data_IF_635318301960
#
_entry.id   IF_635318301960
#
_cell.length_a   1.000
_cell.length_b   1.000
_cell.length_c   1.000
_cell.angle_alpha   90.00
_cell.angle_beta   90.00
_cell.angle_gamma   90.00
#
_symmetry.space_group_name_H-M   'P 1'
#
loop_
_entity.id
_entity.type
_entity.pdbx_description
1 polymer ?
#
# COMPACT_ATOMS: atom_id res chain seq x y z
N UNK A 1 -11.92 16.23 -26.79
CA UNK A 1 -12.71 15.60 -27.33
C UNK A 1 -13.65 14.87 -26.83
N UNK A 2 -14.79 15.12 -27.24
CA UNK A 2 -16.03 14.69 -26.66
C UNK A 2 -16.27 12.90 -26.91
N UNK A 3 -16.55 12.22 -25.57
CA UNK A 3 -16.79 11.14 -26.32
C UNK A 3 -18.16 10.73 -26.60
N UNK A 4 -17.80 10.20 -27.61
CA UNK A 4 -18.94 9.87 -28.47
C UNK A 4 -19.65 8.56 -27.56
N UNK A 5 -21.11 8.56 -26.85
CA UNK A 5 -22.02 7.91 -25.81
C UNK A 5 -22.45 7.14 -26.53
N UNK A 6 -22.57 6.91 -27.98
CA UNK A 6 -23.41 5.99 -28.39
C UNK A 6 -22.64 4.78 -28.21
N UNK A 7 -21.40 4.38 -28.12
CA UNK A 7 -21.03 3.13 -28.33
C UNK A 7 -20.49 2.51 -26.77
N UNK A 8 -20.82 3.25 -25.79
CA UNK A 8 -21.04 2.85 -24.62
C UNK A 8 -22.14 2.17 -23.95
N UNK A 9 -22.15 1.96 -23.22
CA UNK A 9 -23.49 1.08 -22.12
C UNK A 9 -23.02 1.92 -20.99
N UNK A 10 -23.65 2.77 -20.25
CA UNK A 10 -23.43 2.55 -18.86
C UNK A 10 -23.95 1.90 -17.63
N UNK A 11 -22.89 1.81 -17.08
CA UNK A 11 -23.30 0.61 -15.90
C UNK A 11 -23.18 1.02 -14.49
N UNK A 12 -24.33 1.36 -13.59
CA UNK A 12 -23.80 2.22 -12.13
C UNK A 12 -24.12 0.83 -11.23
N UNK A 13 -23.43 1.13 -10.37
CA UNK A 13 -22.87 0.47 -9.15
C UNK A 13 -22.73 1.18 -7.85
N UNK A 14 -23.33 1.22 -6.78
CA UNK A 14 -23.64 2.21 -5.51
C UNK A 14 -23.35 3.39 -6.40
N UNK A 15 -22.16 4.29 -6.06
CA UNK A 15 -21.73 5.67 -6.23
C UNK A 15 -21.03 5.93 -7.66
N UNK A 16 -20.39 4.61 -8.02
CA UNK A 16 -19.91 4.44 -9.09
C UNK A 16 -20.89 4.35 -10.30
N UNK A 17 -20.25 4.85 -12.11
CA UNK A 17 -20.56 4.70 -13.01
C UNK A 17 -19.31 4.35 -14.21
N UNK A 18 -19.79 3.49 -14.70
CA UNK A 18 -18.84 3.02 -15.82
C UNK A 18 -19.38 3.40 -17.07
N UNK A 19 -18.29 3.53 -18.06
CA UNK A 19 -18.56 3.46 -19.46
C UNK A 19 -18.47 1.26 -20.17
N UNK A 20 -19.22 0.77 -20.33
CA UNK A 20 -18.80 0.35 -20.96
C UNK A 20 -18.86 -0.08 -22.46
N UNK A 21 -17.78 -0.12 -23.28
CA UNK A 21 -17.69 -0.64 -24.71
C UNK A 21 -18.64 -1.61 -24.93
N UNK A 22 -19.85 -1.08 -26.07
CA UNK A 22 -20.45 -2.64 -26.61
C UNK A 22 -20.09 -3.71 -27.46
N UNK A 23 -18.59 -3.51 -27.65
CA UNK A 23 -17.31 -4.23 -28.27
C UNK A 23 -16.82 -5.30 -27.43
N UNK A 24 -17.22 -4.98 -25.85
CA UNK A 24 -16.55 -5.61 -25.13
C UNK A 24 -15.12 -6.24 -24.74
N UNK A 25 -14.70 -5.23 -24.69
CA UNK A 25 -13.30 -5.18 -24.68
C UNK A 25 -12.53 -5.38 -23.15
N UNK A 26 -13.22 -4.79 -22.11
CA UNK A 26 -13.02 -4.34 -20.84
C UNK A 26 -13.65 -5.33 -19.97
N UNK A 27 -13.35 -6.16 -19.40
CA UNK A 27 -14.83 -6.95 -17.80
C UNK A 27 -15.22 -6.42 -17.15
N UNK A 28 -16.21 -6.53 -17.15
CA UNK A 28 -17.37 -6.52 -16.00
C UNK A 28 -18.22 -7.86 -15.56
N UNK A 29 -18.15 -7.97 -14.00
CA UNK A 29 -19.05 -9.02 -14.13
C UNK A 29 -20.15 -8.60 -13.11
N UNK A 30 -21.31 -8.62 -12.95
CA UNK A 30 -22.30 -8.28 -11.95
C UNK A 30 -22.27 -8.87 -10.82
N UNK A 31 -21.94 -10.53 -10.95
CA UNK A 31 -22.30 -11.59 -10.09
C UNK A 31 -21.20 -10.75 -8.40
N UNK A 32 -20.22 -10.29 -9.34
CA UNK A 32 -19.27 -9.19 -8.44
C UNK A 32 -19.45 -8.05 -7.34
N UNK A 33 -20.87 -8.14 -7.31
CA UNK A 33 -21.24 -6.81 -6.68
C UNK A 33 -20.83 -6.90 -5.12
N UNK A 34 -21.17 -8.12 -4.12
CA UNK A 34 -21.24 -7.83 -3.17
C UNK A 34 -19.90 -8.40 -3.24
N UNK A 35 -18.77 -9.34 -3.54
CA UNK A 35 -17.51 -8.75 -3.43
C UNK A 35 -16.88 -7.72 -3.35
N UNK A 36 -17.13 -6.72 -3.89
CA UNK A 36 -16.87 -5.33 -3.90
C UNK A 36 -17.78 -4.58 -2.77
N UNK A 37 -18.63 -4.35 -2.58
CA UNK A 37 -19.28 -4.49 -1.38
C UNK A 37 -18.63 -4.86 -0.05
N UNK A 38 -18.27 -6.33 -0.29
CA UNK A 38 -17.50 -6.44 0.90
C UNK A 38 -16.31 -5.80 1.51
N UNK A 39 -14.76 -5.02 -0.19
CA UNK A 39 -14.57 -4.66 0.15
C UNK A 39 -14.44 -3.45 0.59
N UNK A 40 -15.65 -2.70 0.14
CA UNK A 40 -15.92 -1.68 0.79
C UNK A 40 -16.15 -1.32 2.94
N UNK A 41 -16.65 -2.32 2.67
CA UNK A 41 -17.10 -2.87 4.36
C UNK A 41 -15.53 -2.76 4.84
N UNK A 42 -15.16 -3.78 4.81
CA UNK A 42 -13.65 -3.81 4.97
C UNK A 42 -12.31 -2.78 5.18
N UNK A 43 -12.80 -2.09 4.30
CA UNK A 43 -12.05 -0.29 4.10
C UNK A 43 -12.57 0.43 5.07
N UNK A 44 -13.70 0.63 4.92
CA UNK A 44 -14.35 1.54 6.03
C UNK A 44 -13.95 1.22 7.56
N UNK A 45 -13.97 0.30 7.89
CA UNK A 45 -13.72 -0.99 9.42
C UNK A 45 -12.40 -0.61 9.50
N UNK A 46 -11.75 -1.00 8.51
CA UNK A 46 -9.71 -0.67 8.45
C UNK A 46 -9.43 0.96 9.02
N UNK A 47 -10.08 1.64 8.58
CA UNK A 47 -10.01 3.78 8.06
C UNK A 47 -10.45 3.67 9.53
N UNK A 48 -11.63 3.40 10.77
CA UNK A 48 -12.20 3.50 11.35
C UNK A 48 -11.35 2.84 12.44
N UNK A 49 -10.81 1.67 12.33
CA UNK A 49 -9.36 1.09 13.56
C UNK A 49 -8.64 1.73 13.27
N UNK A 50 -8.27 2.30 12.33
CA UNK A 50 -6.51 2.89 12.17
C UNK A 50 -6.72 4.06 13.05
N UNK A 51 -7.84 5.25 12.68
CA UNK A 51 -8.21 6.39 13.38
C UNK A 51 -8.22 6.19 14.72
N UNK A 52 -9.02 5.35 15.64
CA UNK A 52 -9.41 4.80 16.74
C UNK A 52 -7.93 4.25 17.52
N UNK A 53 -7.01 3.99 17.08
CA UNK A 53 -5.59 3.05 17.19
C UNK A 53 -4.64 4.20 17.40
N UNK A 54 -4.79 5.22 16.39
CA UNK A 54 -3.51 6.95 16.70
C UNK A 54 -4.34 7.18 17.76
N UNK A 55 -5.96 7.73 17.83
CA UNK A 55 -6.19 8.15 19.25
C UNK A 55 -5.60 8.00 20.27
N UNK A 56 -5.66 6.53 20.47
CA UNK A 56 -5.32 5.65 21.53
C UNK A 56 -3.46 6.13 21.83
N UNK A 57 -3.27 6.26 20.77
CA UNK A 57 -1.29 6.32 20.85
C UNK A 57 -1.50 7.68 21.39
N UNK A 58 -1.88 8.79 20.91
CA UNK A 58 -1.80 10.16 21.17
C UNK A 58 -2.02 10.11 22.97
N UNK A 59 -3.43 9.57 22.82
CA UNK A 59 -3.89 9.56 24.63
C UNK A 59 -2.56 9.16 24.73
N UNK A 60 -2.03 7.81 24.94
CA UNK A 60 -0.98 7.38 25.89
C UNK A 60 0.25 8.00 25.83
N UNK A 61 0.49 8.53 24.73
CA UNK A 61 1.79 9.34 24.73
C UNK A 61 1.68 10.82 25.43
N UNK A 62 0.72 11.33 25.85
CA UNK A 62 0.26 12.82 26.55
C UNK A 62 -0.02 11.93 27.80
N UNK A 63 -0.01 10.97 28.09
CA UNK A 63 0.19 10.74 29.68
C UNK A 63 1.36 10.25 29.86
N UNK A 64 1.91 9.64 29.14
CA UNK A 64 3.69 9.14 29.47
C UNK A 64 4.63 10.84 29.37
N UNK A 65 4.25 11.91 28.99
CA UNK A 65 4.83 13.11 28.86
C UNK A 65 4.50 14.03 30.38
N UNK A 66 3.20 13.83 31.20
CA UNK A 66 2.83 14.24 32.30
C UNK A 66 3.51 13.52 33.20
N UNK A 67 3.71 12.32 32.96
CA UNK A 67 3.90 11.77 34.11
C UNK A 67 5.70 11.62 34.50
N UNK A 68 6.61 12.30 33.30
CA UNK A 68 8.07 12.20 33.19
C UNK A 68 8.04 13.49 33.95
N UNK A 69 6.92 14.97 34.10
CA UNK A 69 7.63 16.09 34.45
C UNK A 69 7.05 15.94 35.82
N UNK A 70 6.70 14.77 36.60
CA UNK A 70 6.14 15.40 38.12
C UNK A 70 7.77 14.25 38.80
N UNK A 71 8.47 13.77 38.28
CA UNK A 71 9.71 13.14 38.77
C UNK A 71 10.71 13.94 39.17
N UNK A 72 10.86 15.12 38.70
CA UNK A 72 12.44 15.72 38.63
C UNK A 72 12.01 16.71 39.94
N UNK A 73 12.41 15.85 40.83
CA UNK A 73 12.73 16.75 42.44
C UNK A 73 13.03 15.24 43.18
N UNK A 74 14.25 14.65 43.11
CA UNK A 74 15.19 14.07 43.95
C UNK A 74 16.29 13.64 43.48
N UNK A 75 17.49 14.24 43.41
CA UNK A 75 18.92 13.53 43.97
C UNK A 75 19.98 13.04 42.72
N UNK A 76 21.06 13.80 42.63
CA UNK A 76 22.07 13.13 42.29
C UNK A 76 22.76 12.34 43.58
N UNK A 77 23.57 11.07 42.86
CA UNK A 77 24.75 10.32 43.51
C UNK A 77 25.36 9.63 42.31
N UNK A 78 26.60 10.33 41.83
CA UNK A 78 27.65 9.53 41.08
C UNK A 78 28.24 8.09 41.92
N UNK A 79 28.47 7.26 41.02
CA UNK A 79 29.51 6.27 41.29
C UNK A 79 30.16 5.80 40.38
N UNK A 80 31.30 5.68 39.94
CA UNK A 80 32.01 5.34 38.44
C UNK A 80 31.79 3.35 38.37
N UNK A 81 31.90 2.94 36.78
CA UNK A 81 33.12 1.79 36.80
C UNK A 81 32.97 0.56 36.91
N UNK A 82 32.82 -0.56 36.33
CA UNK A 82 33.35 -1.83 35.62
C UNK A 82 33.01 -2.99 34.99
N UNK A 83 34.01 -3.11 33.91
CA UNK A 83 33.31 -4.00 32.90
C UNK A 83 34.02 -5.10 33.06
N UNK A 84 33.10 -6.52 32.41
CA UNK A 84 33.86 -7.63 32.48
C UNK A 84 32.16 -8.62 31.98
N UNK A 85 32.35 -8.73 30.30
CA UNK A 85 31.98 -10.73 30.17
C UNK A 85 33.18 -11.38 30.47
N UNK A 86 32.78 -12.92 30.03
CA UNK A 86 31.45 -13.88 29.79
C UNK A 86 31.62 -14.87 30.86
N UNK A 87 30.47 -16.31 30.88
CA UNK A 87 31.07 -17.29 30.14
C UNK A 87 29.68 -17.79 29.18
N UNK A 88 30.01 -18.25 28.27
CA UNK A 88 28.85 -19.37 27.18
C UNK A 88 28.33 -20.62 28.00
N UNK A 89 26.91 -21.05 27.46
CA UNK A 89 27.15 -22.36 27.20
C UNK A 89 25.49 -22.69 26.27
N UNK A 90 26.01 -23.27 25.24
CA UNK A 90 25.05 -24.04 24.34
C UNK A 90 23.89 -24.70 24.43
N UNK A 91 23.18 -24.79 23.81
CA UNK A 91 22.72 -26.04 23.28
C UNK A 91 21.37 -25.96 22.21
N UNK A 92 22.45 -26.48 21.22
CA UNK A 92 21.21 -27.06 19.56
C UNK A 92 20.21 -27.70 20.34
N UNK A 93 19.14 -28.14 19.23
CA UNK A 93 19.09 -28.60 17.95
C UNK A 93 17.98 -28.95 16.99
N UNK A 94 18.17 -28.76 16.05
CA UNK A 94 17.26 -29.01 15.16
C UNK A 94 17.40 -28.92 13.56
N UNK A 95 18.17 -29.17 12.67
CA UNK A 95 18.25 -29.31 11.36
C UNK A 95 18.15 -31.08 10.98
N UNK A 96 17.32 -30.84 9.37
CA UNK A 96 17.62 -32.14 8.82
C UNK A 96 18.01 -31.67 7.78
N UNK A 97 19.01 -32.59 6.89
CA UNK A 97 20.02 -32.54 5.78
C UNK A 97 19.12 -32.78 4.86
N UNK A 98 19.65 -32.69 3.26
CA UNK A 98 20.54 -33.25 2.57
C UNK A 98 20.78 -32.97 0.96
N UNK A 99 22.12 -33.16 1.15
CA UNK A 99 22.77 -33.36 -0.42
C UNK A 99 22.35 -32.43 -1.27
N UNK A 100 23.67 -30.95 -1.95
CA UNK A 100 25.02 -31.69 -2.80
C UNK A 100 24.32 -31.61 -4.40
N UNK A 101 25.01 -30.98 -5.00
CA UNK A 101 26.15 -31.08 -5.96
C UNK A 101 26.63 -29.95 -6.57
N UNK A 102 27.96 -28.89 -6.98
CA UNK A 102 28.34 -28.59 -7.63
C UNK A 102 27.95 -28.03 -8.94
N UNK A 103 28.63 -26.64 -9.43
CA UNK A 103 28.78 -25.78 -10.78
C UNK A 103 29.68 -26.65 -12.00
N UNK A 104 29.56 -26.22 -13.06
CA UNK A 104 30.46 -24.72 -13.02
C UNK A 104 30.31 -24.12 -15.01
N UNK A 105 30.69 -22.70 -15.09
CA UNK A 105 31.16 -22.26 -16.65
C UNK A 105 29.01 -21.07 -16.91
N UNK A 106 29.39 -19.82 -17.34
CA UNK A 106 30.80 -19.02 -17.83
C UNK A 106 30.51 -17.97 -17.57
N UNK A 107 31.74 -16.53 -17.34
CA UNK A 107 32.12 -15.43 -18.05
C UNK A 107 31.16 -14.67 -17.54
N UNK A 108 31.52 -13.70 -16.88
CA UNK A 108 31.02 -12.34 -16.75
C UNK A 108 32.06 -11.33 -17.09
N UNK A 109 32.27 -10.45 -18.21
CA UNK A 109 33.30 -9.54 -17.97
C UNK A 109 33.18 -8.01 -17.73
N UNK A 110 33.97 -7.80 -16.82
CA UNK A 110 34.26 -6.53 -15.82
C UNK A 110 33.90 -5.41 -16.53
N UNK A 111 33.62 -4.22 -15.99
CA UNK A 111 33.74 -2.88 -15.95
C UNK A 111 33.16 -2.44 -14.45
N UNK A 112 34.23 -2.02 -13.53
CA UNK A 112 33.98 -0.89 -12.34
C UNK A 112 33.13 0.29 -12.42
N UNK A 113 32.92 0.73 -11.49
CA UNK A 113 32.24 2.07 -11.62
C UNK A 113 31.86 2.35 -10.10
N UNK A 114 32.78 3.06 -9.37
CA UNK A 114 32.39 3.25 -7.97
C UNK A 114 31.72 5.33 -7.86
N UNK A 115 30.58 4.96 -7.40
CA UNK A 115 30.09 6.11 -6.95
C UNK A 115 29.73 5.99 -5.61
N UNK A 116 30.25 7.20 -4.94
CA UNK A 116 30.22 7.81 -3.51
C UNK A 116 28.77 8.16 -3.30
N UNK A 117 27.85 8.22 -2.68
CA UNK A 117 26.80 8.86 -2.65
C UNK A 117 26.75 9.49 -0.99
N UNK A 118 26.89 10.46 -0.65
CA UNK A 118 27.53 11.25 0.45
C UNK A 118 26.10 11.09 1.06
N UNK A 119 26.00 10.77 2.65
CA UNK A 119 24.91 10.72 3.61
C UNK A 119 24.54 12.51 4.06
N UNK A 120 23.73 13.03 3.51
CA UNK A 120 23.18 14.37 3.78
C UNK A 120 22.07 14.12 5.50
N UNK A 121 23.34 14.26 6.52
CA UNK A 121 22.42 14.36 7.93
C UNK A 121 21.60 15.60 7.93
N UNK A 122 20.53 15.12 8.33
CA UNK A 122 19.20 16.78 7.87
C UNK A 122 19.19 16.17 9.52
N UNK A 123 19.80 17.29 10.42
CA UNK A 123 19.63 18.07 11.91
C UNK A 123 17.86 18.58 11.64
N UNK A 124 17.40 18.06 12.82
CA UNK A 124 15.59 17.97 12.76
C UNK A 124 15.23 17.76 14.14
N UNK A 125 15.69 19.49 15.08
CA UNK A 125 15.73 19.86 15.85
C UNK A 125 14.68 21.04 15.95
N UNK A 126 13.00 20.44 15.74
CA UNK A 126 11.99 21.02 15.68
C UNK A 126 11.41 20.10 16.15
N UNK A 127 10.65 20.71 17.64
CA UNK A 127 9.52 19.87 18.17
C UNK A 127 8.80 19.29 17.44
N UNK A 128 8.87 18.17 17.24
CA UNK A 128 7.36 17.45 16.45
C UNK A 128 6.46 16.96 17.09
N UNK A 129 5.36 17.89 16.36
CA UNK A 129 4.15 17.45 16.39
C UNK A 129 3.50 16.40 16.00
N UNK A 130 2.38 15.81 16.57
CA UNK A 130 2.40 14.44 16.57
C UNK A 130 1.89 14.80 15.19
N UNK A 131 2.30 13.26 14.21
CA UNK A 131 2.35 13.02 13.00
C UNK A 131 0.93 13.31 12.77
N UNK A 132 0.24 14.03 11.89
CA UNK A 132 -1.07 13.43 11.24
C UNK A 132 -1.55 12.15 11.00
N UNK A 133 -1.98 11.63 11.08
CA UNK A 133 -2.58 10.11 10.50
C UNK A 133 -2.99 10.19 8.93
N UNK A 134 -2.03 9.87 8.44
CA UNK A 134 -2.03 10.13 6.83
C UNK A 134 -3.08 9.08 6.24
N UNK A 135 -3.81 9.18 5.79
CA UNK A 135 -4.94 8.76 4.47
C UNK A 135 -4.67 7.26 4.03
N UNK A 136 -4.96 5.97 3.85
CA UNK A 136 -4.31 5.09 3.73
C UNK A 136 -4.43 4.89 1.90
N UNK A 137 -2.70 4.55 1.30
CA UNK A 137 -2.98 4.29 0.54
C UNK A 137 -2.87 2.76 -0.37
N UNK A 138 -4.22 3.02 -1.36
CA UNK A 138 -5.06 1.71 -1.85
C UNK A 138 -4.48 1.49 -3.49
N UNK A 139 -3.83 0.20 -3.49
CA UNK A 139 -3.57 -0.81 -4.97
C UNK A 139 -4.92 -1.27 -5.21
N UNK A 140 -5.41 -1.26 -6.29
CA UNK A 140 -6.20 -2.30 -7.26
C UNK A 140 -5.40 -2.77 -7.94
N UNK A 141 -4.98 -4.13 -8.02
CA UNK A 141 -4.03 -4.75 -8.86
C UNK A 141 -4.09 -5.10 -10.19
N UNK A 142 -5.27 -5.48 -10.39
CA UNK A 142 -6.01 -6.11 -11.80
C UNK A 142 -7.46 -5.48 -11.95
N UNK A 143 -7.52 -4.24 -12.35
CA UNK A 143 -8.36 -3.12 -11.98
C UNK A 143 -9.42 -3.49 -13.46
N UNK A 144 -9.08 -4.13 -14.44
CA UNK A 144 -9.78 -3.93 -15.61
C UNK A 144 -10.51 -2.63 -15.94
N UNK A 145 -12.05 -2.46 -15.67
CA UNK A 145 -12.56 -1.39 -15.76
C UNK A 145 -12.46 0.04 -14.84
N UNK A 146 -12.06 0.01 -13.73
CA UNK A 146 -11.47 0.71 -12.57
C UNK A 146 -12.74 0.98 -11.70
N UNK A 147 -13.69 0.00 -11.81
CA UNK A 147 -14.77 0.18 -10.92
C UNK A 147 -14.56 -0.03 -10.09
N UNK A 148 -13.54 -0.99 -9.27
CA UNK A 148 -13.59 -1.29 -8.08
C UNK A 148 -12.57 0.14 -7.30
N UNK A 149 -11.98 0.67 -7.79
CA UNK A 149 -11.25 1.70 -6.87
C UNK A 149 -11.79 3.22 -7.21
N UNK A 150 -13.06 3.16 -8.17
CA UNK A 150 -14.01 4.33 -8.19
C UNK A 150 -15.18 4.25 -6.93
N UNK A 151 -15.81 3.11 -6.78
CA UNK A 151 -16.29 2.70 -5.34
C UNK A 151 -15.48 3.21 -4.36
N UNK A 152 -13.86 3.08 -4.51
CA UNK A 152 -13.36 3.21 -3.33
C UNK A 152 -12.91 5.08 -2.87
N UNK A 153 -13.18 5.41 -4.26
CA UNK A 153 -13.10 6.82 -4.23
C UNK A 153 -14.12 7.84 -3.83
N UNK A 154 -15.24 6.89 -4.30
CA UNK A 154 -16.58 7.51 -4.01
C UNK A 154 -17.29 7.02 -2.83
N UNK A 155 -16.98 6.01 -2.26
CA UNK A 155 -18.04 5.50 -1.15
C UNK A 155 -17.64 6.10 0.56
N UNK A 156 -15.98 5.74 -0.05
CA UNK A 156 -15.38 5.81 1.11
C UNK A 156 -14.68 7.23 1.83
N UNK A 157 -14.83 7.84 2.60
CA UNK A 157 -14.39 8.62 3.65
C UNK A 157 -13.23 8.44 4.38
N UNK A 158 -11.87 9.36 3.71
CA UNK A 158 -10.99 9.14 4.66
C UNK A 158 -9.76 8.12 4.34
N UNK A 159 -10.15 7.91 3.06
CA UNK A 159 -9.28 7.15 1.74
C UNK A 159 -8.41 7.94 1.28
N UNK A 160 -7.06 7.71 0.91
CA UNK A 160 -5.76 8.35 0.32
C UNK A 160 -6.31 8.15 -0.87
N UNK A 161 -5.10 8.27 -1.74
CA UNK A 161 -5.02 7.93 -3.31
C UNK A 161 -5.27 6.44 -3.87
N UNK A 162 -6.08 5.87 -4.94
CA UNK A 162 -6.47 5.01 -4.90
C UNK A 162 -5.40 4.43 -6.65
N UNK A 163 -5.06 3.37 -6.58
CA UNK A 163 -3.65 3.11 -7.39
C UNK A 163 -4.57 2.18 -8.63
N UNK A 164 -5.00 2.18 -9.58
CA UNK A 164 -5.67 1.44 -10.12
C UNK A 164 -4.90 0.74 -11.44
N UNK A 165 -4.31 -0.77 -11.36
CA UNK A 165 -3.45 -1.33 -12.23
C UNK A 165 -4.01 -2.21 -13.00
N UNK A 166 -3.64 -2.12 -14.20
CA UNK A 166 -3.88 -3.41 -15.44
C UNK A 166 -2.55 -3.55 -16.50
N UNK A 167 -2.37 -4.66 -16.52
CA UNK A 167 -1.47 -5.10 -17.80
C UNK A 167 -2.07 -4.90 -19.42
N UNK A 168 -3.73 -5.02 -19.40
CA UNK A 168 -4.17 -4.68 -20.26
C UNK A 168 -4.44 -2.66 -20.87
N UNK A 169 -3.58 -2.68 -22.28
CA UNK A 169 -3.91 -1.15 -22.58
C UNK A 169 -5.18 -0.89 -22.48
N UNK A 170 -6.06 -1.80 -23.56
CA UNK A 170 -7.72 -1.27 -23.65
C UNK A 170 -8.31 -1.36 -21.79
N UNK A 171 -8.29 -1.86 -20.59
CA UNK A 171 -8.63 -1.48 -19.77
C UNK A 171 -8.02 -0.33 -18.66
N UNK A 172 -6.52 0.30 -19.02
CA UNK A 172 -6.57 1.11 -18.78
C UNK A 172 -6.88 2.36 -19.05
N UNK A 173 -6.87 2.30 -20.41
CA UNK A 173 -7.81 3.32 -21.13
C UNK A 173 -9.76 3.79 -20.37
N UNK A 174 -10.05 2.39 -20.81
CA UNK A 174 -11.22 2.41 -20.36
C UNK A 174 -11.25 2.97 -18.92
N UNK A 175 -10.32 2.84 -17.47
CA UNK A 175 -10.30 3.17 -16.58
C UNK A 175 -10.13 4.71 -16.35
N UNK A 176 -9.01 4.99 -17.27
CA UNK A 176 -9.01 6.29 -17.44
C UNK A 176 -10.28 7.33 -17.77
N UNK A 177 -10.95 6.90 -18.58
CA UNK A 177 -12.37 7.45 -19.22
C UNK A 177 -13.58 7.57 -18.10
N UNK A 178 -13.40 6.05 -16.80
CA UNK A 178 -14.41 6.13 -16.01
C UNK A 178 -13.75 7.22 -15.04
N UNK A 179 -12.83 6.92 -14.72
CA UNK A 179 -12.62 8.07 -13.93
C UNK A 179 -12.74 9.48 -13.83
N UNK A 180 -12.13 9.79 -15.78
CA UNK A 180 -12.97 11.54 -15.59
C UNK A 180 -14.41 11.55 -15.89
N UNK A 181 -15.55 10.42 -16.07
CA UNK A 181 -16.72 10.46 -16.14
C UNK A 181 -17.32 10.47 -14.89
N UNK A 182 -16.55 9.91 -13.17
CA UNK A 182 -17.53 9.83 -12.08
C UNK A 182 -16.89 11.61 -11.58
N UNK A 183 -16.32 12.35 -12.65
CA UNK A 183 -16.08 13.68 -11.91
C UNK A 183 -14.65 13.99 -10.95
N UNK A 184 -14.75 15.05 -10.21
CA UNK A 184 -13.25 15.51 -9.77
C UNK A 184 -12.66 14.79 -8.51
N UNK A 185 -14.20 14.15 -7.52
CA UNK A 185 -13.54 13.47 -6.61
C UNK A 185 -12.99 11.86 -7.11
N UNK A 186 -13.31 10.95 -8.50
CA UNK A 186 -12.47 10.24 -8.93
C UNK A 186 -11.09 10.65 -9.52
N UNK A 187 -11.11 12.22 -10.01
CA UNK A 187 -10.01 12.41 -10.56
C UNK A 187 -8.47 12.69 -9.32
N UNK A 188 -9.13 13.30 -8.25
CA UNK A 188 -8.47 13.93 -7.07
C UNK A 188 -7.92 12.65 -6.54
N UNK A 189 -8.44 11.49 -6.10
CA UNK A 189 -7.94 9.82 -5.74
C UNK A 189 -7.97 9.09 -6.33
N UNK A 190 -7.93 8.89 -7.90
CA UNK A 190 -7.76 7.80 -8.72
C UNK A 190 -6.60 7.88 -9.77
N UNK A 191 -5.63 6.92 -9.19
CA UNK A 191 -4.71 6.85 -10.77
C UNK A 191 -4.60 5.71 -11.59
N UNK A 192 -4.38 5.81 -12.80
CA UNK A 192 -4.17 4.35 -13.48
C UNK A 192 -3.29 4.00 -14.44
N UNK A 193 -2.89 2.70 -14.30
CA UNK A 193 -1.40 3.07 -14.50
C UNK A 193 -1.49 1.50 -15.83
N UNK A 194 -0.58 1.27 -16.50
CA UNK A 194 -0.39 0.34 -17.54
C UNK A 194 0.98 -0.51 -16.76
N UNK A 195 0.71 -1.62 -15.96
CA UNK A 195 1.96 -2.38 -15.15
C UNK A 195 1.32 -3.72 -14.88
N UNK A 196 2.27 -4.61 -15.01
CA UNK A 196 1.95 -6.31 -14.18
C UNK A 196 2.00 -6.06 -12.61
N UNK A 197 1.46 -6.13 -12.19
CA UNK A 197 0.94 -6.80 -10.87
C UNK A 197 1.98 -6.72 -9.95
N UNK A 198 2.48 -7.92 -10.32
CA UNK A 198 4.07 -8.62 -9.61
C UNK A 198 5.13 -7.39 -9.27
N UNK A 199 5.37 -6.35 -10.49
CA UNK A 199 6.98 -5.84 -10.77
C UNK A 199 6.16 -4.93 -10.31
N UNK A 200 4.87 -4.12 -10.49
CA UNK A 200 4.57 -2.78 -9.80
C UNK A 200 4.33 -2.97 -8.15
N UNK A 201 4.35 -3.73 -7.72
CA UNK A 201 4.39 -3.98 -6.33
C UNK A 201 5.66 -4.59 -5.85
N UNK A 202 6.55 -5.29 -5.97
CA UNK A 202 8.04 -5.47 -6.16
C UNK A 202 8.51 -4.49 -6.57
N UNK A 203 8.61 -3.53 -7.40
CA UNK A 203 9.47 -1.93 -7.36
C UNK A 203 8.79 -0.61 -6.04
N UNK A 204 7.78 -1.16 -5.71
CA UNK A 204 6.99 -0.30 -4.91
C UNK A 204 7.16 -0.71 -3.52
N UNK A 205 7.58 -1.34 -2.37
CA UNK A 205 7.80 -1.75 -1.45
C UNK A 205 7.44 -0.95 -0.51
N UNK A 206 6.32 -1.20 0.32
CA UNK A 206 5.80 -0.32 1.49
C UNK A 206 5.13 1.12 1.12
N UNK A 207 4.69 0.60 -0.01
CA UNK A 207 4.12 2.29 -0.67
C UNK A 207 2.64 2.36 -0.30
N UNK A 208 1.97 0.85 -0.31
CA UNK A 208 0.39 0.92 -0.11
C UNK A 208 0.40 0.14 1.48
N UNK A 209 -0.96 1.09 2.15
CA UNK A 209 -1.26 0.32 3.06
C UNK A 209 -2.19 -0.92 2.84
N UNK A 210 -3.23 -1.19 1.58
CA UNK A 210 -4.15 -1.57 1.76
C UNK A 210 -3.92 -2.22 -0.06
N UNK A 211 -4.09 -3.54 -0.64
CA UNK A 211 -3.50 -4.28 -1.74
C UNK A 211 -4.93 -5.24 -1.98
N UNK A 212 -5.64 -4.91 -3.46
CA UNK A 212 -6.69 -5.55 -3.95
C UNK A 212 -6.49 -6.41 -4.84
N UNK A 213 -6.46 -7.94 -4.36
CA UNK A 213 -6.52 -8.50 -5.29
C UNK A 213 -7.59 -9.45 -5.78
N UNK A 214 -8.02 -9.19 -6.86
CA UNK A 214 -8.72 -10.17 -7.43
C UNK A 214 -8.92 -10.99 -8.77
N UNK A 215 -7.70 -11.60 -8.97
CA UNK A 215 -7.57 -11.75 -10.43
C UNK A 215 -8.66 -13.44 -10.95
N UNK A 216 -8.66 -13.35 -12.11
CA UNK A 216 -9.15 -14.37 -12.69
C UNK A 216 -8.37 -15.74 -12.36
N UNK A 217 -9.60 -16.33 -11.14
CA UNK A 217 -8.77 -17.82 -10.62
C UNK A 217 -8.02 -17.66 -9.47
N UNK A 218 -6.97 -18.42 -9.21
CA UNK A 218 -6.07 -18.28 -7.95
C UNK A 218 -5.04 -16.77 -7.50
N UNK A 219 -5.17 -16.49 -6.81
CA UNK A 219 -4.51 -15.14 -6.45
C UNK A 219 -2.72 -15.56 -6.03
N UNK A 220 -2.36 -17.08 -5.59
CA UNK A 220 -1.30 -17.57 -5.58
C UNK A 220 0.00 -17.38 -6.41
N UNK A 221 -0.37 -16.47 -7.66
CA UNK A 221 1.18 -16.27 -8.56
C UNK A 221 1.47 -14.72 -8.30
N UNK A 222 0.55 -14.25 -7.26
CA UNK A 222 0.90 -12.54 -7.01
C UNK A 222 1.42 -12.29 -5.39
N UNK A 223 1.33 -13.42 -4.51
CA UNK A 223 1.42 -13.67 -3.05
C UNK A 223 2.72 -14.24 -2.82
#
# INVERSE_FOLDING_TARGET
>A
MATNLDDFTVIKEGEAEILMSKKNKVFFNKAQVNNRDLSIAVLRAFISKRKQEHEEYLSKKAKGTKKASENDTSEMAVEEVDNKTPPEDHKSNGKCELAEETSPGESCTTMEGSVKIDEEQVDDSEGKRPAELEPPRVLEALSASGLRALRYAREIEGIGQVVALDNDPASVEACRKNIKFNGSVAVSKVESHLADARVYMLENPKKFDVVDLDPYGSPSVFL
#
